data_IF_155465504416
#
_entry.id   IF_155465504416
#
_cell.length_a   1.000
_cell.length_b   1.000
_cell.length_c   1.000
_cell.angle_alpha   90.00
_cell.angle_beta   90.00
_cell.angle_gamma   90.00
#
_symmetry.space_group_name_H-M   'P 1'
#
loop_
_entity.id
_entity.type
_entity.pdbx_description
1 polymer ?
#
# COMPACT_ATOMS: atom_id res chain seq x y z
N UNK A 1 15.18 2.39 -10.88
CA UNK A 1 13.96 2.20 -9.75
C UNK A 1 14.55 1.06 -9.01
N UNK A 2 13.77 0.92 -7.83
CA UNK A 2 14.13 0.17 -6.54
C UNK A 2 13.13 -1.19 -6.83
N UNK A 3 14.01 -2.14 -6.78
CA UNK A 3 12.80 -3.03 -6.71
C UNK A 3 11.54 -3.52 -6.55
N UNK A 4 11.63 -3.06 -5.00
CA UNK A 4 10.70 -2.76 -3.79
C UNK A 4 9.50 -2.00 -4.20
N UNK A 5 9.77 -1.11 -4.97
CA UNK A 5 8.46 0.34 -5.34
C UNK A 5 7.75 -0.89 -6.60
N UNK A 6 8.38 -1.44 -7.37
CA UNK A 6 7.62 -2.28 -8.66
C UNK A 6 6.85 -3.46 -7.95
N UNK A 7 7.27 -3.73 -6.57
CA UNK A 7 6.51 -5.16 -6.17
C UNK A 7 5.59 -4.62 -5.22
N UNK A 8 5.66 -3.70 -4.56
CA UNK A 8 4.53 -2.78 -3.63
C UNK A 8 3.63 -2.29 -4.56
N UNK A 9 3.58 -2.36 -5.97
CA UNK A 9 2.87 -1.44 -6.85
C UNK A 9 1.92 -2.35 -7.57
N UNK A 10 2.86 -4.11 -7.67
CA UNK A 10 1.71 -4.67 -8.03
C UNK A 10 0.66 -5.39 -7.20
N UNK A 11 1.47 -5.85 -5.90
CA UNK A 11 0.43 -5.88 -4.87
C UNK A 11 -0.36 -5.25 -4.30
N UNK A 12 -0.50 -3.98 -4.63
CA UNK A 12 -1.57 -2.58 -4.32
C UNK A 12 -2.23 -2.97 -5.44
N UNK A 13 -2.14 -2.81 -6.60
CA UNK A 13 -2.80 -2.95 -7.92
C UNK A 13 -3.93 -4.29 -7.41
N UNK A 14 -3.60 -5.27 -7.05
CA UNK A 14 -4.18 -6.51 -6.80
C UNK A 14 -5.33 -6.44 -5.95
N UNK A 15 -4.68 -5.72 -4.42
CA UNK A 15 -6.16 -5.35 -3.78
C UNK A 15 -6.19 -4.32 -3.47
N UNK A 16 -6.46 -3.06 -4.11
CA UNK A 16 -6.51 -1.79 -3.89
C UNK A 16 -8.19 -1.41 -3.14
N UNK A 17 -9.25 -2.27 -3.96
CA UNK A 17 -9.93 -2.39 -3.38
C UNK A 17 -10.46 -2.46 -2.09
N UNK A 18 -9.55 -3.49 -1.46
CA UNK A 18 -9.51 -4.08 -0.11
C UNK A 18 -8.56 -3.16 0.54
N UNK A 19 -7.97 -2.61 -0.16
CA UNK A 19 -6.91 -1.73 0.67
C UNK A 19 -7.52 -0.16 0.89
N UNK A 20 -8.18 0.30 0.38
CA UNK A 20 -9.06 1.44 0.15
C UNK A 20 -9.92 1.48 1.15
N UNK A 21 -10.73 0.15 0.98
CA UNK A 21 -11.69 -0.10 2.34
C UNK A 21 -11.44 -0.47 3.31
N UNK A 22 -10.19 -0.81 3.84
CA UNK A 22 -9.64 -0.87 5.14
C UNK A 22 -8.97 0.28 5.75
N UNK A 23 -8.73 0.95 4.94
CA UNK A 23 -8.44 3.01 5.48
C UNK A 23 -9.47 3.71 5.59
N UNK A 24 -10.59 3.42 5.07
CA UNK A 24 -11.54 4.46 4.33
C UNK A 24 -13.16 3.81 5.30
N UNK A 25 -13.20 2.79 5.61
CA UNK A 25 -14.55 2.03 5.99
C UNK A 25 -15.47 2.25 5.16
N UNK A 26 -15.51 2.43 3.95
CA UNK A 26 -16.55 2.28 2.90
C UNK A 26 -15.81 1.54 1.70
N UNK A 27 -16.86 0.48 1.17
CA UNK A 27 -16.44 -0.34 0.32
C UNK A 27 -16.18 0.14 -1.37
N UNK A 28 -14.97 -0.06 -1.39
CA UNK A 28 -14.77 0.09 -2.77
C UNK A 28 -14.46 -0.68 -3.56
N UNK A 29 -14.44 -0.56 -4.90
CA UNK A 29 -14.54 -1.46 -5.83
C UNK A 29 -13.49 -0.48 -7.02
N UNK A 30 -12.67 -0.78 -7.53
CA UNK A 30 -11.76 -0.85 -8.44
C UNK A 30 -12.33 -1.28 -10.07
N UNK A 31 -12.95 -0.02 -10.64
CA UNK A 31 -13.48 0.07 -11.90
C UNK A 31 -12.89 -0.45 -13.21
N UNK A 32 -11.45 0.60 -13.33
CA UNK A 32 -10.50 0.68 -14.39
C UNK A 32 -9.29 1.48 -13.80
N UNK A 33 -7.67 0.62 -14.41
CA UNK A 33 -6.87 1.55 -14.19
C UNK A 33 -6.97 2.48 -15.58
N UNK A 34 -6.67 3.98 -15.53
CA UNK A 34 -6.73 4.83 -16.25
C UNK A 34 -5.36 5.04 -16.69
N UNK A 35 -5.46 5.71 -17.99
CA UNK A 35 -3.80 5.90 -18.45
C UNK A 35 -3.08 7.08 -17.89
N UNK A 36 -2.08 6.89 -17.02
CA UNK A 36 -1.47 8.20 -16.44
C UNK A 36 0.01 8.77 -16.89
N UNK A 37 -0.40 8.62 -18.34
CA UNK A 37 0.47 9.91 -19.21
C UNK A 37 0.53 11.16 -19.04
N UNK A 38 1.07 12.03 -18.41
CA UNK A 38 0.86 13.55 -18.24
C UNK A 38 1.73 14.08 -19.36
N UNK A 39 1.37 15.11 -20.09
CA UNK A 39 1.95 15.91 -20.94
C UNK A 39 2.31 17.08 -20.35
N UNK A 40 3.57 17.70 -19.90
CA UNK A 40 3.76 18.93 -19.55
C UNK A 40 4.34 19.94 -20.14
N UNK A 41 4.74 19.57 -21.14
CA UNK A 41 5.22 20.35 -22.56
C UNK A 41 5.38 19.52 -23.76
N UNK A 42 5.53 20.37 -24.68
CA UNK A 42 5.66 19.66 -26.46
C UNK A 42 6.34 18.47 -26.03
N UNK A 43 7.63 18.07 -24.94
CA UNK A 43 8.78 16.80 -25.33
C UNK A 43 9.00 16.53 -23.88
N UNK A 44 8.14 16.66 -22.98
CA UNK A 44 8.30 16.31 -20.98
C UNK A 44 7.21 15.57 -21.12
N UNK A 45 7.31 14.12 -21.01
CA UNK A 45 6.15 13.62 -20.41
C UNK A 45 6.77 13.02 -18.93
N UNK A 46 5.60 12.68 -18.52
CA UNK A 46 5.74 12.29 -16.46
C UNK A 46 4.61 11.14 -16.71
N UNK A 47 4.77 10.27 -15.67
CA UNK A 47 3.39 9.35 -15.72
C UNK A 47 3.31 9.14 -14.46
N UNK A 48 2.10 8.84 -13.59
CA UNK A 48 1.52 8.80 -12.43
C UNK A 48 1.65 7.16 -11.85
N UNK A 49 2.09 6.84 -10.97
CA UNK A 49 2.27 5.59 -10.54
C UNK A 49 0.25 4.70 -10.51
N UNK A 50 -0.26 5.71 -10.07
CA UNK A 50 -1.96 4.98 -10.45
C UNK A 50 -3.03 5.95 -10.69
N UNK A 51 -3.66 5.69 -11.33
CA UNK A 51 -5.45 6.95 -11.48
C UNK A 51 -6.15 5.55 -11.88
N UNK A 52 -6.78 5.20 -11.10
CA UNK A 52 -7.99 4.56 -10.76
C UNK A 52 -9.54 5.23 -10.76
N UNK A 53 -10.85 4.83 -11.62
CA UNK A 53 -11.95 4.80 -11.00
C UNK A 53 -12.77 3.54 -10.37
N UNK A 54 -13.34 4.13 -9.18
CA UNK A 54 -13.41 3.16 -8.15
C UNK A 54 -15.04 3.38 -8.34
N UNK A 55 -15.64 2.38 -7.57
CA UNK A 55 -17.05 2.48 -6.83
C UNK A 55 -17.32 2.75 -5.83
N UNK A 56 -17.62 2.85 -4.69
CA UNK A 56 -18.11 3.10 -3.69
C UNK A 56 -19.88 2.83 -3.10
N UNK A 57 -19.81 2.28 -2.55
CA UNK A 57 -20.70 1.43 -1.90
C UNK A 57 -21.99 2.52 -1.44
N UNK A 58 -23.19 2.85 -2.22
CA UNK A 58 -23.63 4.11 -1.79
C UNK A 58 -23.45 5.12 -2.23
N UNK A 59 -22.32 5.51 -2.26
CA UNK A 59 -21.73 7.25 -2.47
C UNK A 59 -21.40 7.29 -3.94
N UNK A 60 -21.30 6.52 -5.18
CA UNK A 60 -20.83 6.63 -6.78
C UNK A 60 -20.12 6.32 -7.09
N UNK A 61 -19.10 6.76 -7.90
CA UNK A 61 -17.91 6.69 -8.28
C UNK A 61 -16.55 7.77 -7.39
N UNK A 62 -15.28 7.76 -7.54
CA UNK A 62 -14.63 8.40 -7.59
C UNK A 62 -13.18 7.87 -8.15
N UNK A 63 -12.45 9.13 -8.64
CA UNK A 63 -11.48 9.11 -9.44
C UNK A 63 -10.17 9.38 -8.31
N UNK A 64 -9.41 8.19 -7.96
CA UNK A 64 -8.18 8.19 -7.26
C UNK A 64 -7.01 8.17 -7.86
N UNK A 65 -5.65 9.02 -8.00
CA UNK A 65 -4.49 8.86 -7.55
C UNK A 65 -3.86 8.48 -6.82
N UNK A 66 -2.77 7.55 -7.05
CA UNK A 66 -1.51 7.38 -6.15
C UNK A 66 -0.47 7.29 -6.45
N UNK A 67 0.26 7.75 -5.74
CA UNK A 67 2.01 7.86 -5.76
C UNK A 67 2.41 6.93 -4.52
N UNK A 68 3.84 6.32 -5.00
CA UNK A 68 4.25 5.44 -3.98
C UNK A 68 5.75 6.28 -3.76
N UNK A 69 5.93 6.57 -2.51
CA UNK A 69 7.49 8.06 -1.80
C UNK A 69 8.13 6.46 -1.05
N UNK A 70 9.11 6.23 -1.27
CA UNK A 70 9.98 5.75 -0.34
C UNK A 70 10.99 6.72 0.75
N UNK A 71 11.62 7.46 0.27
CA UNK A 71 12.28 8.82 0.51
C UNK A 71 11.87 10.40 0.52
N UNK A 72 12.10 10.95 1.34
CA UNK A 72 11.65 12.61 1.27
C UNK A 72 11.92 13.08 0.30
N UNK A 73 11.59 14.01 -0.26
CA UNK A 73 11.82 14.38 -1.58
C UNK A 73 10.92 16.04 -1.84
N UNK A 74 11.78 16.92 -1.45
CA UNK A 74 11.73 18.35 -0.89
C UNK A 74 10.18 18.66 -1.95
N UNK A 75 10.74 18.62 -3.57
CA UNK A 75 9.86 19.03 -5.03
C UNK A 75 8.22 18.36 -4.84
N UNK A 76 7.87 17.53 -3.90
CA UNK A 76 6.88 16.63 -4.05
C UNK A 76 5.31 17.02 -4.02
N UNK A 77 5.29 18.07 -2.94
CA UNK A 77 3.92 18.59 -3.21
C UNK A 77 3.85 19.30 -5.02
N UNK A 78 4.74 20.11 -5.38
CA UNK A 78 4.97 20.31 -6.78
C UNK A 78 4.21 19.30 -7.44
N UNK A 79 4.74 18.33 -7.62
CA UNK A 79 5.28 17.09 -8.64
C UNK A 79 3.87 16.54 -8.09
N UNK A 80 3.23 16.56 -7.04
CA UNK A 80 1.80 16.45 -6.55
C UNK A 80 0.43 16.86 -7.47
N UNK A 81 1.14 18.49 -7.46
CA UNK A 81 0.24 18.94 -7.96
C UNK A 81 0.30 19.29 -9.47
N UNK A 82 1.40 18.58 -10.28
CA UNK A 82 1.29 18.70 -11.84
C UNK A 82 0.67 17.52 -12.04
N UNK A 83 0.49 16.31 -11.15
CA UNK A 83 -0.13 15.39 -11.60
C UNK A 83 -1.85 15.67 -11.85
N UNK A 84 -2.64 16.27 -10.40
CA UNK A 84 -3.65 16.93 -10.06
C UNK A 84 -4.04 17.61 -11.68
N UNK A 85 -3.21 18.50 -12.00
CA UNK A 85 -3.62 19.49 -13.09
C UNK A 85 -3.71 18.91 -14.69
N UNK A 86 -2.62 17.83 -14.56
CA UNK A 86 -2.44 16.94 -16.03
C UNK A 86 -3.44 15.79 -16.03
N UNK A 87 -3.91 15.21 -14.61
CA UNK A 87 -4.88 14.32 -15.24
C UNK A 87 -6.32 15.03 -15.36
N UNK A 88 -6.40 16.31 -14.79
CA UNK A 88 -7.46 17.06 -14.59
C UNK A 88 -7.92 17.05 -15.74
N UNK A 89 -6.85 17.81 -16.54
CA UNK A 89 -6.83 18.62 -17.98
C UNK A 89 -7.58 17.24 -19.15
N UNK A 90 -6.50 15.78 -18.69
CA UNK A 90 -7.15 14.85 -19.70
C UNK A 90 -8.34 13.97 -19.63
N UNK A 91 -9.15 14.59 -18.22
CA UNK A 91 -10.26 13.31 -17.89
C UNK A 91 -11.40 14.05 -17.39
N UNK A 92 -11.12 15.73 -16.78
CA UNK A 92 -11.86 16.30 -16.68
C UNK A 92 -13.03 15.94 -15.26
N UNK A 93 -12.48 15.43 -14.21
CA UNK A 93 -12.74 14.48 -13.47
C UNK A 93 -12.54 15.50 -11.88
N UNK A 94 -13.34 15.09 -10.16
CA UNK A 94 -12.62 15.58 -9.32
C UNK A 94 -11.53 14.11 -9.13
N UNK A 95 -10.60 14.53 -8.73
CA UNK A 95 -9.68 13.51 -8.41
C UNK A 95 -8.98 13.99 -7.08
N UNK A 96 -9.72 12.35 -6.04
CA UNK A 96 -8.85 12.64 -4.86
C UNK A 96 -7.19 11.56 -5.08
N UNK A 97 -6.43 12.55 -4.75
CA UNK A 97 -4.61 12.12 -4.65
C UNK A 97 -4.38 11.48 -3.42
N UNK A 98 -3.86 10.25 -3.35
CA UNK A 98 -3.33 9.21 -1.93
C UNK A 98 -1.90 9.36 -2.34
N UNK A 99 -0.89 9.64 -1.51
CA UNK A 99 0.45 8.84 -1.62
C UNK A 99 1.07 8.18 -0.55
N UNK A 100 0.91 7.02 -0.71
CA UNK A 100 1.73 6.19 -0.14
C UNK A 100 3.18 6.11 0.29
N UNK A 101 3.10 6.29 1.97
CA UNK A 101 4.62 6.37 1.80
C UNK A 101 5.38 5.31 2.60
N UNK A 102 6.11 4.41 2.18
CA UNK A 102 6.88 3.46 2.48
C UNK A 102 8.42 3.04 3.25
N UNK A 103 8.69 4.49 3.44
CA UNK A 103 10.17 4.79 3.85
C UNK A 103 10.29 4.15 5.75
N UNK A 104 11.56 3.47 5.71
CA UNK A 104 12.40 3.23 6.92
C UNK A 104 12.30 4.29 8.21
N UNK A 105 11.76 5.55 7.54
CA UNK A 105 11.83 6.36 8.31
C UNK A 105 10.67 6.81 8.47
N UNK A 106 9.88 7.97 9.46
CA UNK A 106 9.23 8.70 9.39
C UNK A 106 9.30 9.80 8.15
N UNK A 107 7.97 10.16 7.42
CA UNK A 107 8.08 11.06 6.12
C UNK A 107 8.35 12.54 7.04
N UNK A 108 8.83 13.34 6.34
CA UNK A 108 9.00 14.45 6.74
C UNK A 108 8.31 15.76 5.76
N UNK A 109 8.18 15.11 4.86
CA UNK A 109 7.50 16.40 3.92
C UNK A 109 6.20 16.99 4.14
N UNK A 110 5.83 18.06 3.20
CA UNK A 110 4.63 18.62 3.54
C UNK A 110 3.72 18.10 2.53
N UNK A 111 2.22 18.16 2.94
CA UNK A 111 1.02 17.48 2.40
C UNK A 111 0.24 18.73 1.51
N UNK A 112 0.59 19.69 2.04
CA UNK A 112 0.17 20.77 1.93
C UNK A 112 1.17 22.43 0.75
N UNK A 113 0.72 22.74 0.05
CA UNK A 113 1.32 23.14 -0.87
C UNK A 113 0.71 24.73 -0.66
N UNK A 114 1.06 25.90 -0.68
CA UNK A 114 0.86 27.16 -0.34
C UNK A 114 1.54 28.25 -0.94
N UNK A 115 1.16 28.82 -2.45
CA UNK A 115 2.12 29.48 -3.02
C UNK A 115 0.97 31.23 -3.49
N UNK A 116 1.51 31.99 -3.15
CA UNK A 116 0.38 32.85 -3.34
C UNK A 116 -0.82 32.57 -3.53
N UNK A 117 -1.93 32.47 -4.15
CA UNK A 117 -3.26 32.52 -4.80
C UNK A 117 -3.16 30.98 -4.56
N UNK A 118 -2.32 30.16 -4.55
CA UNK A 118 -2.21 28.60 -4.72
C UNK A 118 -2.35 28.10 -3.25
N UNK A 119 -3.45 27.50 -2.97
CA UNK A 119 -3.89 26.02 -1.98
C UNK A 119 -3.96 24.73 -2.94
N UNK A 120 -3.18 24.03 -2.17
CA UNK A 120 -2.61 22.61 -2.28
C UNK A 120 -3.07 21.49 -1.75
N UNK A 121 -3.51 20.53 -1.57
CA UNK A 121 -3.55 19.55 -0.54
C UNK A 121 -3.78 18.26 -1.04
N UNK A 122 -2.99 17.55 -0.54
CA UNK A 122 -3.27 15.61 -0.54
C UNK A 122 -3.01 14.77 1.05
N UNK A 123 -3.61 13.75 0.23
CA UNK A 123 -3.86 12.97 1.48
C UNK A 123 -2.56 11.93 1.65
N UNK A 124 -1.52 11.81 2.92
CA UNK A 124 -0.37 11.04 2.81
C UNK A 124 -0.73 10.03 3.95
N UNK A 125 -1.12 8.82 3.24
CA UNK A 125 -0.83 7.58 4.14
C UNK A 125 0.67 7.29 4.19
N UNK A 126 1.00 7.03 5.80
CA UNK A 126 2.10 6.20 6.24
C UNK A 126 1.68 4.75 6.42
N UNK A 127 2.18 4.45 5.48
CA UNK A 127 2.34 2.89 5.76
C UNK A 127 2.87 2.54 7.00
N UNK A 128 3.97 2.81 7.38
CA UNK A 128 4.61 2.26 8.81
C UNK A 128 3.61 2.82 10.00
N UNK A 129 2.60 3.30 9.94
CA UNK A 129 1.83 3.46 11.02
C UNK A 129 0.39 2.47 10.84
N UNK A 130 0.35 1.75 10.05
CA UNK A 130 -0.71 0.88 9.56
C UNK A 130 -0.16 -0.53 10.58
N UNK A 131 -0.67 -0.90 11.59
CA UNK A 131 -0.37 -1.85 12.62
C UNK A 131 -0.55 -3.27 11.68
N UNK A 132 0.57 -4.61 11.91
CA UNK A 132 -0.13 -6.00 11.58
C UNK A 132 -1.29 -6.22 12.10
N UNK A 133 -1.71 -6.24 13.52
CA UNK A 133 -2.74 -6.46 14.33
C UNK A 133 -3.51 -5.81 14.08
N UNK A 134 -4.23 -4.95 12.95
CA UNK A 134 -5.32 -4.04 12.53
C UNK A 134 -5.77 -4.85 11.31
N UNK A 135 -5.06 -5.31 10.73
CA UNK A 135 -4.98 -5.82 9.53
C UNK A 135 -5.73 -7.54 9.77
N UNK A 136 -4.81 -8.34 10.93
CA UNK A 136 -5.55 -9.27 11.48
C UNK A 136 -6.94 -9.53 12.19
N UNK A 137 -6.41 -8.02 12.87
CA UNK A 137 -7.87 -8.37 13.98
C UNK A 137 -9.19 -8.15 12.94
N UNK A 138 -9.02 -7.84 12.07
CA UNK A 138 -9.94 -6.85 11.15
C UNK A 138 -10.32 -8.63 9.90
N UNK A 139 -9.58 -9.30 9.98
CA UNK A 139 -10.06 -10.39 8.97
C UNK A 139 -9.38 -9.99 7.81
N UNK A 140 -8.82 -9.06 7.21
CA UNK A 140 -8.11 -8.87 6.04
C UNK A 140 -7.31 -9.52 5.41
N UNK A 141 -7.30 -10.46 4.92
CA UNK A 141 -6.49 -11.87 4.68
C UNK A 141 -5.90 -11.49 3.41
N UNK A 142 -6.34 -10.84 2.42
CA UNK A 142 -5.73 -10.22 1.22
C UNK A 142 -4.07 -9.14 1.28
N UNK A 143 -4.93 -8.64 2.45
CA UNK A 143 -3.41 -7.80 2.69
C UNK A 143 -2.76 -7.82 3.71
N UNK A 144 -2.46 -9.45 3.71
CA UNK A 144 -1.48 -9.48 4.42
C UNK A 144 -0.15 -9.17 3.92
N UNK A 145 -0.03 -9.36 2.27
CA UNK A 145 1.24 -9.52 1.59
C UNK A 145 1.80 -7.90 2.19
N UNK A 146 1.34 -6.51 2.35
CA UNK A 146 1.49 -5.39 3.05
C UNK A 146 2.37 -5.55 4.49
N UNK A 147 2.53 -6.97 4.93
CA UNK A 147 3.62 -7.28 6.31
C UNK A 147 4.62 -6.82 6.07
N UNK A 148 5.38 -6.75 4.94
CA UNK A 148 6.69 -6.42 4.79
C UNK A 148 6.65 -5.07 4.78
N UNK A 149 5.54 -4.49 4.56
CA UNK A 149 5.75 -2.81 4.53
C UNK A 149 5.57 -1.76 5.64
N UNK A 150 4.25 -2.01 6.04
CA UNK A 150 4.02 -1.87 7.13
C UNK A 150 4.51 -1.82 8.82
N UNK A 151 3.80 -1.16 9.53
CA UNK A 151 4.02 -1.41 10.84
C UNK A 151 5.56 -1.16 11.45
N UNK A 152 6.61 0.18 10.91
CA UNK A 152 7.43 0.21 11.20
C UNK A 152 7.96 0.43 12.59
N UNK A 153 7.21 0.48 13.85
CA UNK A 153 7.36 0.22 14.79
C UNK A 153 7.65 -1.29 15.35
N UNK A 154 6.97 -2.48 14.44
CA UNK A 154 6.86 -3.67 14.93
C UNK A 154 7.62 -4.27 14.08
N UNK A 155 8.13 -3.79 13.49
CA UNK A 155 9.64 -3.81 12.38
C UNK A 155 11.21 -4.19 12.98
N UNK A 156 11.25 -2.95 14.06
CA UNK A 156 12.03 -2.82 14.89
C UNK A 156 12.80 -4.26 15.45
N UNK A 157 12.04 -4.69 15.82
CA UNK A 157 11.64 -6.50 16.38
C UNK A 157 11.45 -7.56 15.55
N UNK A 158 12.61 -7.93 14.40
CA UNK A 158 12.04 -8.61 13.55
C UNK A 158 11.72 -10.13 13.87
N UNK A 159 11.87 -10.83 14.96
CA UNK A 159 11.68 -12.44 15.46
C UNK A 159 9.87 -11.52 16.29
N UNK A 160 9.68 -11.27 17.06
CA UNK A 160 8.49 -10.61 17.60
C UNK A 160 7.20 -10.30 16.35
N UNK A 161 7.98 -10.21 15.58
CA UNK A 161 6.56 -9.27 14.33
C UNK A 161 7.09 -10.27 13.37
N UNK A 162 7.69 -11.10 12.69
CA UNK A 162 7.40 -12.07 12.58
C UNK A 162 6.69 -13.69 12.71
N UNK A 163 6.67 -13.58 14.66
CA UNK A 163 6.14 -14.82 15.43
C UNK A 163 4.79 -14.58 15.22
N UNK A 164 3.89 -12.78 14.83
CA UNK A 164 3.06 -12.73 15.06
C UNK A 164 2.66 -12.72 13.61
N UNK A 165 3.23 -12.09 12.08
CA UNK A 165 2.87 -12.39 11.18
C UNK A 165 2.32 -13.62 10.31
N UNK A 166 3.60 -14.44 11.28
CA UNK A 166 3.16 -16.22 11.14
C UNK A 166 2.33 -16.66 11.44
N UNK A 167 1.86 -16.65 12.48
CA UNK A 167 0.54 -16.84 13.61
C UNK A 167 -0.49 -16.58 12.64
N UNK A 168 -0.75 -15.43 12.41
CA UNK A 168 -1.31 -14.77 11.40
C UNK A 168 -2.06 -15.08 10.20
N UNK A 169 -1.18 -15.84 9.65
CA UNK A 169 -0.88 -16.14 8.31
C UNK A 169 -1.50 -17.16 8.03
N UNK A 170 -1.00 -18.70 8.85
CA UNK A 170 -1.37 -19.70 9.43
C UNK A 170 -2.54 -19.89 10.36
N UNK A 171 -2.93 -19.04 10.51
CA UNK A 171 -4.70 -18.88 10.79
C UNK A 171 -5.68 -19.14 10.05
N UNK A 172 -4.81 -18.48 8.76
CA UNK A 172 -6.26 -18.23 7.66
C UNK A 172 -6.98 -19.34 6.98
N UNK A 173 -8.48 -19.41 7.69
CA UNK A 173 -9.23 -20.04 7.70
C UNK A 173 -9.42 -20.68 5.90
N UNK A 174 -9.74 -22.25 5.65
CA UNK A 174 -9.34 -22.89 4.51
C UNK A 174 -10.20 -22.71 3.39
N UNK A 175 -11.49 -22.00 3.48
CA UNK A 175 -12.65 -21.89 2.51
C UNK A 175 -12.02 -20.05 2.30
N UNK A 176 -11.49 -19.24 2.88
CA UNK A 176 -10.59 -17.93 2.47
C UNK A 176 -10.50 -18.30 0.35
N UNK A 177 -11.16 -17.33 -0.07
CA UNK A 177 -10.68 -17.04 -1.57
C UNK A 177 -9.30 -16.81 -1.65
N UNK A 178 -8.79 -17.61 -2.99
CA UNK A 178 -7.06 -17.02 -3.15
C UNK A 178 -6.42 -17.60 -2.24
N UNK A 179 -6.30 -18.16 -0.63
CA UNK A 179 -5.76 -18.39 0.15
C UNK A 179 -4.53 -18.74 0.03
N UNK A 180 -4.15 -19.65 -0.73
CA UNK A 180 -2.89 -20.01 -1.15
C UNK A 180 -2.15 -19.08 -1.85
N UNK A 181 -2.42 -18.65 -2.81
CA UNK A 181 -1.58 -17.33 -3.36
C UNK A 181 -1.71 -16.11 -1.93
N UNK A 182 -2.34 -15.79 -1.63
CA UNK A 182 -2.13 -14.68 0.02
C UNK A 182 -0.96 -15.59 0.38
N UNK A 183 -0.73 -16.77 0.86
CA UNK A 183 -0.29 -17.24 2.02
C UNK A 183 1.83 -17.20 1.28
N UNK A 184 1.74 -17.79 0.07
CA UNK A 184 2.70 -17.74 -1.00
C UNK A 184 3.74 -16.31 -1.05
N UNK A 185 2.80 -15.31 -1.47
CA UNK A 185 2.93 -13.91 -1.72
C UNK A 185 3.55 -13.41 -0.12
N UNK A 186 2.66 -13.38 0.93
CA UNK A 186 3.06 -13.06 1.90
C UNK A 186 4.48 -13.71 2.74
N UNK A 187 4.50 -14.38 2.85
CA UNK A 187 6.10 -15.55 2.72
C UNK A 187 7.19 -15.20 1.70
N UNK A 188 6.81 -14.84 0.74
CA UNK A 188 7.95 -14.39 -0.06
C UNK A 188 8.30 -13.48 -0.11
N UNK A 189 7.29 -12.17 0.32
CA UNK A 189 7.53 -10.56 1.20
C UNK A 189 8.23 -10.51 2.05
N UNK A 190 8.00 -11.65 3.33
CA UNK A 190 8.47 -11.43 4.38
C UNK A 190 10.02 -12.09 4.45
N UNK A 191 10.55 -13.11 3.68
CA UNK A 191 11.67 -13.89 3.48
C UNK A 191 12.77 -12.62 2.83
N UNK A 192 11.69 -11.92 1.96
CA UNK A 192 12.66 -10.74 1.30
C UNK A 192 13.20 -9.59 2.29
N UNK A 193 12.15 -9.07 2.65
CA UNK A 193 12.19 -7.92 3.78
C UNK A 193 13.30 -8.85 5.40
N UNK A 194 13.25 -9.85 5.69
CA UNK A 194 13.84 -9.97 7.33
C UNK A 194 14.91 -11.41 6.62
N UNK A 195 14.75 -11.78 5.53
CA UNK A 195 15.71 -13.11 4.95
C UNK A 195 15.26 -14.25 5.56
N UNK A 196 15.61 -14.92 4.49
CA UNK A 196 14.82 -16.59 4.59
C UNK A 196 15.06 -17.30 5.72
N UNK A 197 16.65 -17.39 6.48
CA UNK A 197 17.29 -17.87 7.51
C UNK A 197 15.86 -17.46 9.01
N UNK A 198 16.35 -16.32 8.70
CA UNK A 198 15.32 -15.89 10.12
C UNK A 198 13.77 -16.41 9.88
N UNK A 199 13.05 -15.84 8.81
CA UNK A 199 11.65 -16.53 8.53
C UNK A 199 11.59 -17.91 8.69
N UNK A 200 12.67 -18.91 8.27
CA UNK A 200 12.30 -20.04 8.46
C UNK A 200 12.35 -20.78 9.85
N UNK A 201 13.45 -19.88 10.45
CA UNK A 201 13.68 -20.80 12.15
C UNK A 201 12.43 -20.30 12.50
N UNK A 202 11.79 -19.13 12.25
CA UNK A 202 10.51 -18.65 13.29
C UNK A 202 9.37 -19.69 12.68
N UNK A 203 9.45 -19.72 11.57
CA UNK A 203 8.15 -20.14 10.93
C UNK A 203 8.30 -22.24 11.51
N UNK A 204 9.51 -22.02 11.51
CA UNK A 204 9.74 -23.50 12.40
C UNK A 204 9.61 -24.07 13.58
N UNK A 205 9.53 -23.07 14.86
CA UNK A 205 9.24 -22.98 16.18
C UNK A 205 7.50 -22.63 15.72
N UNK A 206 7.12 -22.25 15.05
CA UNK A 206 5.37 -22.02 15.49
C UNK A 206 5.11 -23.54 14.60
N UNK A 207 5.22 -24.08 13.62
CA UNK A 207 4.83 -25.38 12.84
C UNK A 207 5.37 -26.54 14.10
N UNK A 208 5.88 -26.39 15.12
CA UNK A 208 6.97 -27.40 16.05
C UNK A 208 5.51 -26.97 17.27
N UNK A 209 5.36 -25.79 17.72
CA UNK A 209 4.27 -25.28 18.89
C UNK A 209 2.92 -25.18 18.07
N UNK A 210 2.42 -25.38 17.35
CA UNK A 210 1.06 -25.88 16.83
C UNK A 210 0.27 -27.01 16.30
N UNK A 211 1.92 -28.15 15.91
CA UNK A 211 1.60 -29.65 15.56
C UNK A 211 1.90 -30.77 16.38
N UNK A 212 2.64 -29.91 17.28
CA UNK A 212 3.12 -31.44 17.73
C UNK A 212 3.78 -31.03 19.37
N UNK A 213 2.83 -30.00 20.33
CA UNK A 213 2.03 -29.75 21.73
C UNK A 213 1.18 -30.63 21.97
N UNK A 214 0.91 -31.97 22.33
CA UNK A 214 0.02 -32.27 22.48
C UNK A 214 0.35 -33.11 23.68
#
# INVERSE_FOLDING_TARGET
>A
MKKSSWVLKSILGEILGDFLTFLTKKEYTPIIRLNTEIFIGYAKRREADYFVRCKIEGEGEEHIHIEFIEYNEPEFPIRMLTYFIGLHRKYNVPIRQLVLYYGTLPPKFLTELKIEDVEYKYTLIDLGKIKAEDIIKAKKYSLYPLFAFIDREGRKNPEKYLEKCITGLYQIPGDVKNRKAVIEKTEMLLKWEFGSMLFDKIFEKHAWETFYSF
#
